data_IF_392428240612
#
_entry.id   IF_392428240612
#
_cell.length_a   1.000
_cell.length_b   1.000
_cell.length_c   1.000
_cell.angle_alpha   90.00
_cell.angle_beta   90.00
_cell.angle_gamma   90.00
#
_symmetry.space_group_name_H-M   'P 1'
#
loop_
_entity.id
_entity.type
_entity.pdbx_description
1 polymer ?
#
# COMPACT_ATOMS: atom_id res chain seq x y z
N UNK A 1 -0.16 -11.73 -0.26
CA UNK A 1 0.85 -11.04 -0.52
C UNK A 1 1.73 -10.44 0.34
N UNK A 2 3.07 -9.71 0.59
CA UNK A 2 3.86 -8.99 1.77
C UNK A 2 4.05 -7.57 1.53
N UNK A 3 4.04 -6.26 1.87
CA UNK A 3 4.26 -5.47 1.51
C UNK A 3 6.20 -5.49 1.31
N UNK A 4 6.61 -5.04 0.59
CA UNK A 4 7.97 -5.23 0.16
C UNK A 4 8.66 -4.10 1.11
N UNK A 5 7.96 -2.69 1.18
CA UNK A 5 8.59 -1.71 1.64
C UNK A 5 7.37 -0.56 1.95
N UNK A 6 7.35 -0.23 3.41
CA UNK A 6 6.30 1.09 3.78
C UNK A 6 6.85 2.46 2.91
N UNK A 7 7.80 2.23 3.04
CA UNK A 7 8.37 3.61 2.82
C UNK A 7 8.53 3.76 1.06
N UNK A 8 8.75 2.99 0.30
CA UNK A 8 8.31 2.83 -0.64
C UNK A 8 6.82 3.13 -0.93
N UNK A 9 6.04 2.27 -0.12
CA UNK A 9 4.57 2.72 -0.39
C UNK A 9 4.19 3.97 0.27
N UNK A 10 4.65 5.11 0.76
CA UNK A 10 4.59 6.25 1.44
C UNK A 10 5.11 7.21 0.24
N UNK A 11 5.68 6.72 -0.80
CA UNK A 11 6.40 7.49 -1.85
C UNK A 11 5.11 7.46 -3.27
N UNK A 12 4.15 6.77 -2.72
CA UNK A 12 3.23 6.97 -3.84
C UNK A 12 1.33 7.33 -3.30
N UNK A 13 1.28 7.66 -1.86
CA UNK A 13 0.07 7.66 -1.25
C UNK A 13 0.53 9.18 -0.77
N UNK A 14 0.04 10.11 -0.56
CA UNK A 14 -0.62 11.19 0.52
C UNK A 14 -0.38 10.80 1.94
N UNK A 15 0.38 10.80 3.02
CA UNK A 15 0.60 10.82 4.07
C UNK A 15 -0.06 11.79 5.14
N UNK A 16 0.01 11.90 6.53
CA UNK A 16 -0.37 12.89 6.85
C UNK A 16 0.23 14.04 6.57
N UNK A 17 1.70 13.94 6.72
CA UNK A 17 2.95 14.68 6.96
C UNK A 17 2.69 15.63 5.52
N UNK A 18 2.74 14.64 4.21
CA UNK A 18 2.57 15.34 3.15
C UNK A 18 1.27 16.32 3.02
N UNK A 19 -0.03 16.05 3.78
CA UNK A 19 -0.85 17.63 3.94
C UNK A 19 -1.44 18.67 4.59
N UNK A 20 -0.05 18.38 5.88
CA UNK A 20 0.40 19.29 6.49
C UNK A 20 1.32 19.90 5.55
N UNK A 21 2.15 19.92 5.39
CA UNK A 21 3.49 20.05 4.19
C UNK A 21 2.71 21.23 3.35
N UNK A 22 1.51 20.80 2.80
CA UNK A 22 0.36 21.26 1.57
C UNK A 22 0.12 22.27 1.76
N UNK A 23 -0.47 22.13 3.21
CA UNK A 23 -1.26 23.00 4.22
C UNK A 23 -0.21 24.37 4.41
N UNK A 24 0.93 24.10 4.50
CA UNK A 24 1.98 25.11 4.78
C UNK A 24 2.35 25.69 3.40
N UNK A 25 2.30 25.47 2.45
CA UNK A 25 2.31 25.92 1.00
C UNK A 25 3.34 25.07 0.68
N UNK A 26 3.83 23.77 0.48
CA UNK A 26 4.53 22.88 -0.04
C UNK A 26 3.39 22.60 -1.56
N UNK A 27 4.32 22.60 -2.74
CA UNK A 27 3.75 21.89 -4.20
C UNK A 27 2.89 20.68 -3.38
N UNK A 28 1.59 20.64 -4.21
CA UNK A 28 1.28 19.14 -4.41
C UNK A 28 2.11 18.15 -5.59
N UNK A 29 2.55 16.89 -5.08
CA UNK A 29 3.18 15.94 -5.87
C UNK A 29 2.11 15.01 -6.65
N UNK A 30 1.74 15.71 -8.04
CA UNK A 30 0.82 15.14 -8.43
C UNK A 30 0.72 13.71 -8.95
N UNK A 31 1.96 12.85 -8.66
CA UNK A 31 2.39 11.31 -8.44
C UNK A 31 1.72 10.52 -7.51
N UNK A 32 1.64 11.64 -6.49
CA UNK A 32 0.57 10.51 -4.79
C UNK A 32 -0.74 10.62 -5.55
N UNK A 33 -1.45 9.95 -4.59
CA UNK A 33 -2.97 9.92 -4.60
C UNK A 33 -3.54 9.47 -2.94
N UNK A 34 -4.36 10.29 -2.71
CA UNK A 34 -4.75 10.09 -1.31
C UNK A 34 -5.20 8.85 -1.22
N UNK A 35 -5.26 8.27 -0.07
CA UNK A 35 -5.24 7.18 0.74
C UNK A 35 -6.39 6.69 0.42
N UNK A 36 -7.52 7.47 0.72
CA UNK A 36 -8.98 7.27 0.37
C UNK A 36 -9.47 7.08 -1.38
N UNK A 37 -9.28 7.74 -1.98
CA UNK A 37 -8.99 7.40 -3.50
C UNK A 37 -8.39 6.13 -3.67
N UNK A 38 -7.56 5.66 -3.09
CA UNK A 38 -6.60 4.40 -3.41
C UNK A 38 -7.51 3.47 -2.98
N UNK A 39 -8.47 3.31 -1.60
CA UNK A 39 -9.14 2.41 -0.98
C UNK A 39 -10.21 2.44 -1.79
N UNK A 40 -10.83 3.08 -2.34
CA UNK A 40 -11.96 3.58 -3.05
C UNK A 40 -11.85 2.91 -4.55
N UNK A 41 -10.88 2.92 -5.27
CA UNK A 41 -9.98 2.05 -6.35
C UNK A 41 -10.35 0.62 -6.28
N UNK A 42 -9.40 0.41 -5.15
CA UNK A 42 -8.73 -1.22 -4.63
C UNK A 42 -9.79 -2.18 -3.87
N UNK A 43 -10.96 -0.97 -3.56
CA UNK A 43 -12.81 -1.96 -3.11
C UNK A 43 -12.77 -2.11 -1.57
N UNK A 44 -11.31 -1.63 -0.72
CA UNK A 44 -10.87 -2.20 0.23
C UNK A 44 -11.55 -0.75 1.23
N UNK A 45 -11.54 -1.05 2.61
CA UNK A 45 -11.64 0.53 3.70
C UNK A 45 -10.77 0.97 3.76
N UNK A 46 -10.65 2.48 3.81
CA UNK A 46 -9.70 3.14 4.22
C UNK A 46 -8.73 2.97 5.65
N UNK A 47 -9.21 1.88 6.41
CA UNK A 47 -8.15 2.14 6.90
C UNK A 47 -6.99 0.97 6.44
N UNK A 48 -7.72 0.21 6.04
CA UNK A 48 -6.43 -1.08 5.58
C UNK A 48 -5.57 -0.27 4.80
N UNK A 49 -5.43 0.73 3.95
CA UNK A 49 -4.56 1.51 3.52
C UNK A 49 -4.11 2.58 4.10
N UNK A 50 -4.52 2.80 4.95
CA UNK A 50 -3.66 3.39 6.08
C UNK A 50 -3.02 2.60 6.91
N UNK A 51 -2.99 1.28 7.93
CA UNK A 51 -2.40 0.09 8.37
C UNK A 51 -1.20 0.01 7.29
N UNK A 52 -1.55 0.06 5.71
CA UNK A 52 -0.21 -0.84 4.69
C UNK A 52 0.83 0.56 4.98
N UNK A 53 0.29 2.22 4.80
CA UNK A 53 1.00 3.53 5.22
C UNK A 53 1.74 2.74 6.41
N UNK A 54 1.24 2.57 7.28
CA UNK A 54 1.94 3.11 8.89
C UNK A 54 2.66 1.38 9.14
N UNK A 55 2.62 0.40 8.15
CA UNK A 55 3.14 -0.61 8.42
C UNK A 55 2.88 -1.56 9.38
N UNK A 56 1.62 -1.15 10.36
CA UNK A 56 0.76 -1.94 11.33
C UNK A 56 0.34 -3.37 10.52
N UNK A 57 -0.08 -3.32 9.37
CA UNK A 57 -0.08 -4.66 8.29
C UNK A 57 0.52 -4.47 6.99
N UNK A 58 1.14 -5.63 7.05
CA UNK A 58 1.67 -5.52 5.87
C UNK A 58 1.96 -6.76 5.02
N UNK A 59 0.61 -7.52 5.52
CA UNK A 59 -0.20 -8.72 4.67
C UNK A 59 -1.23 -8.27 3.70
N UNK A 60 -1.46 -8.59 2.85
CA UNK A 60 -2.86 -8.64 1.80
C UNK A 60 -3.35 -9.91 0.92
N UNK A 61 -4.12 -9.82 0.28
CA UNK A 61 -4.75 -11.19 -0.58
C UNK A 61 -3.59 -10.76 -1.85
N UNK A 62 -3.50 -11.80 -2.98
CA UNK A 62 -3.52 -11.39 -4.16
C UNK A 62 -3.52 -10.30 -5.01
N UNK A 63 -4.78 -10.64 -5.17
CA UNK A 63 -6.20 -9.91 -5.79
C UNK A 63 -5.45 -8.16 -5.18
N UNK A 64 -5.98 -8.09 -3.61
CA UNK A 64 -5.72 -6.49 -3.19
C UNK A 64 -4.62 -6.10 -3.89
N UNK A 65 -3.28 -6.79 -3.67
CA UNK A 65 -1.90 -6.51 -4.15
C UNK A 65 -1.85 -6.04 -5.51
N UNK A 66 -2.75 -6.45 -6.42
CA UNK A 66 -2.72 -6.85 -7.45
C UNK A 66 -3.37 -5.42 -8.41
N UNK A 67 -4.38 -5.73 -7.56
CA UNK A 67 -5.51 -4.13 -7.74
C UNK A 67 -5.05 -2.84 -7.22
N UNK A 68 -3.45 -2.77 -6.48
CA UNK A 68 -3.05 -2.02 -5.75
C UNK A 68 -1.84 -1.13 -6.93
N UNK A 69 -1.30 -2.18 -7.18
CA UNK A 69 -0.34 -2.11 -8.12
C UNK A 69 -0.92 -1.89 -9.68
N UNK A 70 -1.80 -2.12 -10.12
CA UNK A 70 -2.85 -1.75 -11.16
C UNK A 70 -3.06 0.08 -11.13
N UNK A 71 -3.61 0.16 -9.98
CA UNK A 71 -4.00 1.30 -9.35
C UNK A 71 -2.74 2.61 -9.84
N UNK A 72 -1.25 2.10 -9.77
CA UNK A 72 -0.18 2.44 -10.05
C UNK A 72 1.07 2.71 -11.58
N UNK A 73 0.29 1.51 -12.00
CA UNK A 73 0.29 0.93 -13.33
C UNK A 73 1.84 0.33 -12.88
N UNK A 74 2.33 -0.52 -12.12
CA UNK A 74 3.22 -0.80 -11.40
C UNK A 74 3.12 -2.54 -11.50
N UNK A 75 4.01 -3.18 -11.97
CA UNK A 75 4.01 -4.42 -11.34
C UNK A 75 4.03 -4.65 -10.18
N UNK A 76 3.64 -5.88 -9.46
CA UNK A 76 2.84 -6.28 -8.58
C UNK A 76 4.37 -6.41 -7.69
N UNK A 77 5.11 -7.20 -7.91
CA UNK A 77 6.21 -7.49 -7.53
C UNK A 77 7.39 -6.15 -6.71
N UNK A 78 6.89 -4.92 -7.73
CA UNK A 78 7.60 -3.99 -7.14
C UNK A 78 7.24 -3.12 -5.60
N UNK A 79 5.87 -3.62 -5.37
CA UNK A 79 4.80 -3.36 -4.37
C UNK A 79 5.17 -4.48 -2.86
N UNK A 80 4.69 -5.77 -3.71
CA UNK A 80 4.94 -6.84 -2.65
C UNK A 80 5.51 -7.82 -3.13
N UNK A 81 5.98 -8.90 -2.21
CA UNK A 81 6.85 -9.91 -1.93
C UNK A 81 5.43 -10.71 -2.20
N UNK A 82 5.70 -12.01 -2.96
CA UNK A 82 4.69 -13.31 -2.55
C UNK A 82 5.33 -13.63 -0.89
N UNK A 83 4.15 -14.11 -0.36
CA UNK A 83 4.32 -14.51 0.81
C UNK A 83 4.34 -16.55 0.59
N UNK A 84 5.11 -17.09 0.86
CA UNK A 84 5.61 -19.18 1.21
C UNK A 84 3.71 -18.97 1.84
N UNK A 85 3.04 -20.27 1.09
CA UNK A 85 2.29 -20.64 2.23
C UNK A 85 3.04 -21.32 3.50
N UNK A 86 2.69 -21.06 4.22
CA UNK A 86 3.31 -21.80 5.69
C UNK A 86 2.85 -22.82 5.68
N UNK A 87 3.79 -23.87 4.93
CA UNK A 87 4.43 -25.24 4.80
C UNK A 87 4.02 -25.71 6.27
N UNK A 88 2.35 -26.35 6.32
CA UNK A 88 2.51 -26.69 7.80
C UNK A 88 2.95 -28.16 7.54
N UNK A 89 4.29 -28.35 7.76
CA UNK A 89 5.62 -29.93 7.66
C UNK A 89 4.54 -30.17 9.30
N UNK A 90 3.77 -31.32 8.63
CA UNK A 90 3.13 -32.35 9.88
C UNK A 90 4.58 -33.05 10.13
N UNK A 91 4.68 -32.92 11.81
CA UNK A 91 5.43 -33.74 12.38
C UNK A 91 4.70 -34.86 12.72
N UNK A 92 5.27 -35.72 12.34
CA UNK A 92 4.71 -37.43 12.07
C UNK A 92 4.83 -37.89 13.86
#
# INVERSE_FOLDING_TARGET
>A
MRLASKERFKTLVYTKEDMEAIRMGRPVDFRKISQRKLAKRVGVHPSFINHLVSGYRTDCTTEVAENIAEVFGLDVTVLFDPQEPISNRQSA
#
